data_IF_537490901075
#
_entry.id   IF_537490901075
#
_cell.length_a   1.000
_cell.length_b   1.000
_cell.length_c   1.000
_cell.angle_alpha   90.00
_cell.angle_beta   90.00
_cell.angle_gamma   90.00
#
_symmetry.space_group_name_H-M   'P 1'
#
loop_
_entity.id
_entity.type
_entity.pdbx_description
1 polymer ?
#
# COMPACT_ATOMS: atom_id res chain seq x y z
N UNK A 1 -21.91 23.52 -48.11
CA UNK A 1 -21.05 23.18 -47.79
C UNK A 1 -20.46 23.44 -46.33
N UNK A 2 -20.63 24.65 -45.62
CA UNK A 2 -19.64 25.05 -44.85
C UNK A 2 -20.62 24.51 -43.55
N UNK A 3 -21.86 24.73 -43.41
CA UNK A 3 -22.56 24.31 -42.44
C UNK A 3 -22.22 23.10 -41.67
N UNK A 4 -22.49 21.83 -42.33
CA UNK A 4 -22.37 20.69 -42.27
C UNK A 4 -20.99 21.08 -41.02
N UNK A 5 -19.71 21.29 -41.80
CA UNK A 5 -18.51 21.15 -40.84
C UNK A 5 -18.51 21.37 -39.56
N UNK A 6 -19.52 22.81 -39.40
CA UNK A 6 -19.64 23.20 -38.31
C UNK A 6 -20.50 22.39 -37.45
N UNK A 7 -21.42 21.51 -37.81
CA UNK A 7 -22.08 20.72 -36.90
C UNK A 7 -21.42 19.46 -36.73
N UNK A 8 -20.31 18.94 -37.50
CA UNK A 8 -19.84 18.27 -36.76
C UNK A 8 -18.95 18.60 -36.36
N UNK A 9 -17.97 19.38 -36.13
CA UNK A 9 -16.78 19.62 -34.92
C UNK A 9 -17.30 20.49 -33.44
N UNK A 10 -18.87 21.28 -33.26
CA UNK A 10 -19.75 20.96 -32.08
C UNK A 10 -19.88 19.30 -31.44
N UNK A 11 -20.20 18.34 -32.77
CA UNK A 11 -20.73 17.12 -31.67
C UNK A 11 -19.10 16.63 -31.43
N UNK A 12 -18.19 16.61 -31.88
CA UNK A 12 -16.70 16.46 -31.35
C UNK A 12 -16.18 17.10 -30.29
N UNK A 13 -16.54 18.25 -30.10
CA UNK A 13 -16.13 18.93 -28.76
C UNK A 13 -17.41 18.36 -27.67
N UNK A 14 -18.76 18.15 -28.01
CA UNK A 14 -19.51 17.65 -26.85
C UNK A 14 -19.14 15.93 -26.61
N UNK A 15 -18.54 15.31 -27.48
CA UNK A 15 -18.18 13.75 -27.21
C UNK A 15 -17.05 13.83 -26.13
N UNK A 16 -16.27 15.09 -26.67
CA UNK A 16 -14.68 14.91 -25.98
C UNK A 16 -15.21 15.43 -24.63
N UNK A 17 -16.00 15.69 -24.13
CA UNK A 17 -16.29 16.39 -22.64
C UNK A 17 -16.86 15.04 -21.80
N UNK A 18 -17.66 14.05 -22.53
CA UNK A 18 -18.61 12.84 -21.95
C UNK A 18 -17.39 11.77 -21.99
N UNK A 19 -16.49 11.92 -22.61
CA UNK A 19 -15.24 11.30 -22.27
C UNK A 19 -14.17 11.89 -20.97
N UNK A 20 -14.19 12.83 -20.67
CA UNK A 20 -13.81 13.38 -19.83
C UNK A 20 -13.89 12.98 -18.11
N UNK A 21 -13.17 12.13 -17.81
CA UNK A 21 -13.83 12.04 -16.48
C UNK A 21 -14.61 10.58 -16.48
N UNK A 22 -14.44 9.62 -16.84
CA UNK A 22 -15.53 8.38 -16.37
C UNK A 22 -13.91 7.95 -14.75
N UNK A 23 -14.21 9.27 -13.91
CA UNK A 23 -14.12 8.48 -12.61
C UNK A 23 -14.59 7.42 -11.85
N UNK A 24 -14.26 6.39 -11.40
CA UNK A 24 -14.98 5.16 -11.40
C UNK A 24 -15.70 5.50 -9.80
N UNK A 25 -16.73 5.01 -9.31
CA UNK A 25 -17.81 5.32 -8.46
C UNK A 25 -16.74 5.03 -6.99
N UNK A 26 -16.38 5.56 -6.43
CA UNK A 26 -15.98 5.92 -5.21
C UNK A 26 -16.80 5.26 -4.44
N UNK A 27 -16.23 4.31 -3.12
CA UNK A 27 -17.40 4.00 -2.03
C UNK A 27 -18.03 4.68 -1.73
N UNK A 28 -19.44 4.40 -1.39
CA UNK A 28 -20.50 5.32 -0.94
C UNK A 28 -20.22 5.56 0.68
N UNK A 29 -20.25 6.46 1.39
CA UNK A 29 -20.41 6.31 3.15
C UNK A 29 -21.46 4.98 3.92
N UNK A 30 -22.29 5.38 3.07
CA UNK A 30 -22.65 3.73 3.58
C UNK A 30 -22.55 2.18 3.34
N UNK A 31 -21.67 2.56 2.08
CA UNK A 31 -21.05 1.32 1.96
C UNK A 31 -19.95 0.62 2.91
N UNK A 32 -19.15 2.17 3.27
CA UNK A 32 -18.22 2.26 4.34
C UNK A 32 -18.22 1.59 5.87
N UNK A 33 -19.89 2.16 6.35
CA UNK A 33 -20.14 2.31 7.48
C UNK A 33 -20.86 0.33 7.49
N UNK A 34 -21.46 -0.09 6.24
CA UNK A 34 -21.73 -1.11 6.25
C UNK A 34 -20.58 -2.42 6.41
N UNK A 35 -19.04 -1.94 5.80
CA UNK A 35 -18.29 -2.76 5.72
C UNK A 35 -17.38 -2.63 6.97
N UNK A 36 -17.46 -1.60 8.02
CA UNK A 36 -16.36 -1.11 9.18
C UNK A 36 -17.50 -0.74 9.55
N UNK A 37 -17.87 -2.09 11.15
CA UNK A 37 -18.59 -1.46 12.07
C UNK A 37 -18.06 -1.37 13.62
N UNK A 38 -16.71 -0.90 13.19
CA UNK A 38 -16.21 -0.84 14.71
C UNK A 38 -16.55 0.73 15.45
N UNK A 39 -16.78 1.05 16.36
CA UNK A 39 -17.09 2.02 17.15
C UNK A 39 -16.45 3.28 16.82
N UNK A 40 -15.07 3.09 16.24
CA UNK A 40 -14.24 4.20 16.88
C UNK A 40 -14.44 4.57 15.09
N UNK A 41 -14.76 4.02 14.41
CA UNK A 41 -14.95 4.81 12.96
C UNK A 41 -16.22 6.00 12.77
N UNK A 42 -15.98 6.97 13.27
CA UNK A 42 -17.28 8.24 13.38
C UNK A 42 -17.23 8.41 11.84
N UNK A 43 -18.83 8.74 11.78
CA UNK A 43 -18.95 9.10 10.16
C UNK A 43 -17.83 10.10 9.66
N UNK A 44 -17.28 11.29 10.18
CA UNK A 44 -16.40 11.92 9.99
C UNK A 44 -15.39 11.67 9.04
N UNK A 45 -14.46 10.30 9.77
CA UNK A 45 -13.52 9.96 9.68
C UNK A 45 -13.43 8.88 8.53
N UNK A 46 -14.83 8.01 8.06
CA UNK A 46 -15.13 7.55 7.12
C UNK A 46 -15.29 8.14 6.18
N UNK A 47 -15.92 9.34 6.09
CA UNK A 47 -15.95 10.62 5.26
C UNK A 47 -14.18 10.85 4.65
N UNK A 48 -13.75 11.10 5.56
CA UNK A 48 -12.05 11.92 5.29
C UNK A 48 -11.23 10.67 4.84
N UNK A 49 -11.57 9.51 5.21
CA UNK A 49 -11.24 8.09 4.31
C UNK A 49 -11.62 7.77 2.79
N UNK A 50 -13.23 7.98 2.73
CA UNK A 50 -13.86 8.23 1.15
C UNK A 50 -13.16 9.23 0.27
N UNK A 51 -12.84 10.23 0.46
CA UNK A 51 -12.08 11.17 -0.02
C UNK A 51 -10.85 11.19 -0.30
N UNK A 52 -10.07 10.26 0.46
CA UNK A 52 -8.85 9.49 -0.01
C UNK A 52 -8.76 8.58 -1.25
N UNK A 53 -10.23 8.17 -1.66
CA UNK A 53 -9.86 7.41 -2.89
C UNK A 53 -11.03 8.06 -4.05
N UNK A 54 -10.77 9.95 -4.26
CA UNK A 54 -11.77 10.24 -4.88
C UNK A 54 -11.61 10.77 -6.24
N UNK A 55 -9.76 10.52 -6.47
CA UNK A 55 -9.17 10.76 -7.88
C UNK A 55 -9.12 9.01 -8.20
N UNK A 56 -9.24 8.07 -7.69
CA UNK A 56 -9.11 7.06 -8.30
C UNK A 56 -9.44 6.52 -9.35
N UNK A 57 -8.80 5.57 -10.53
CA UNK A 57 -9.21 5.79 -11.72
C UNK A 57 -10.66 4.04 -11.62
N UNK A 58 -9.86 3.55 -10.38
CA UNK A 58 -10.61 2.44 -10.45
C UNK A 58 -10.74 1.87 -9.23
N UNK A 59 -12.12 1.16 -8.81
CA UNK A 59 -12.60 1.47 -7.27
C UNK A 59 -11.47 0.27 -6.50
N UNK A 60 -10.95 1.07 -5.58
CA UNK A 60 -9.69 0.26 -4.92
C UNK A 60 -10.24 -0.66 -3.85
N UNK A 61 -9.58 -1.91 -3.76
CA UNK A 61 -9.77 -2.64 -2.78
C UNK A 61 -9.61 -2.40 -1.24
N UNK A 62 -10.63 -2.32 -0.53
CA UNK A 62 -10.32 -2.42 1.02
C UNK A 62 -9.89 -3.24 1.99
N UNK A 63 -8.77 -2.81 2.78
CA UNK A 63 -8.90 -4.02 4.21
C UNK A 63 -8.74 -3.37 5.26
N UNK A 64 -9.55 -3.69 6.72
CA UNK A 64 -9.25 -3.40 7.62
C UNK A 64 -7.94 -4.03 8.44
N UNK A 65 -7.29 -3.98 8.00
CA UNK A 65 -5.86 -4.33 8.78
C UNK A 65 -5.55 -4.54 10.44
N UNK A 66 -6.25 -3.49 11.12
CA UNK A 66 -6.56 -3.62 12.63
C UNK A 66 -7.56 -2.87 12.90
N UNK A 67 -8.57 -4.13 13.24
CA UNK A 67 -10.05 -3.82 13.51
C UNK A 67 -10.63 -2.32 14.87
N UNK A 68 -10.77 -0.78 13.61
CA UNK A 68 -11.36 -0.44 14.98
C UNK A 68 -10.16 0.78 14.60
N UNK A 69 -9.25 0.71 14.03
CA UNK A 69 -7.59 1.43 13.89
C UNK A 69 -6.73 1.53 12.86
N UNK A 70 -6.69 0.50 12.16
CA UNK A 70 -6.30 0.64 10.68
C UNK A 70 -7.05 0.13 9.54
N UNK A 71 -7.36 1.06 8.92
CA UNK A 71 -7.58 0.74 7.40
C UNK A 71 -6.65 1.05 5.97
N UNK A 72 -6.75 -0.15 4.79
CA UNK A 72 -5.79 0.51 3.61
C UNK A 72 -6.55 0.24 2.42
N UNK A 73 -6.59 0.96 1.92
CA UNK A 73 -6.64 0.36 0.34
C UNK A 73 -5.67 0.36 -0.69
N UNK A 74 -6.32 -0.34 -1.74
CA UNK A 74 -5.10 -0.51 -3.06
C UNK A 74 -6.05 -0.64 -4.14
N UNK A 75 -5.14 -0.25 -5.10
CA UNK A 75 -5.45 -0.99 -6.64
C UNK A 75 -4.21 -1.37 -7.11
N UNK A 76 -4.68 -2.62 -7.93
CA UNK A 76 -3.93 -3.05 -8.35
C UNK A 76 -4.95 -2.88 -10.35
N UNK A 77 -3.96 -1.94 -11.59
CA UNK A 77 -4.16 -2.08 -12.59
C UNK A 77 -2.69 -1.97 -13.09
N UNK A 78 -3.22 -2.98 -14.30
CA UNK A 78 -1.36 -3.57 -15.13
C UNK A 78 -0.41 -2.81 -15.28
N UNK A 79 -0.74 -1.16 -14.96
CA UNK A 79 0.54 -0.29 -15.12
C UNK A 79 1.00 0.39 -14.06
N UNK A 80 0.04 0.37 -12.64
CA UNK A 80 0.50 1.24 -11.69
C UNK A 80 -0.36 0.02 -10.45
N UNK A 81 0.85 -0.10 -9.28
CA UNK A 81 0.52 -0.47 -8.14
C UNK A 81 0.30 0.63 -6.98
N UNK A 82 -1.03 0.84 -6.66
CA UNK A 82 -1.08 2.21 -5.09
C UNK A 82 -1.61 1.29 -4.10
N UNK A 83 -0.39 1.43 -2.84
CA UNK A 83 -1.58 1.13 -1.71
C UNK A 83 -1.39 2.40 -0.52
N UNK A 84 -2.36 2.53 0.39
CA UNK A 84 -2.50 3.37 1.38
C UNK A 84 -2.76 3.10 2.50
N UNK A 85 -2.16 2.93 3.78
CA UNK A 85 -2.39 2.66 4.94
C UNK A 85 -3.27 4.06 5.81
N UNK A 86 -4.33 3.95 6.54
CA UNK A 86 -4.36 5.08 7.37
C UNK A 86 -4.77 4.44 8.63
N UNK A 87 -4.16 5.46 9.90
CA UNK A 87 -4.25 5.04 11.18
C UNK A 87 -5.64 5.88 11.42
N UNK A 88 -6.79 5.46 12.08
CA UNK A 88 -8.03 6.32 12.86
C UNK A 88 -7.93 6.05 14.02
N UNK A 89 -7.66 7.47 14.35
CA UNK A 89 -7.86 8.05 15.72
C UNK A 89 -8.57 9.51 16.65
N UNK A 90 -10.01 8.88 16.69
CA UNK A 90 -11.10 9.27 17.26
C UNK A 90 -12.06 9.79 16.06
N UNK A 91 -11.25 10.89 15.65
CA UNK A 91 -12.64 11.94 15.02
C UNK A 91 -11.14 12.18 13.82
N UNK A 92 -9.92 11.67 13.29
CA UNK A 92 -8.79 12.00 12.75
C UNK A 92 -8.45 11.00 11.83
N UNK A 93 -8.34 10.83 10.54
CA UNK A 93 -7.30 9.43 9.76
C UNK A 93 -6.20 10.41 9.39
N UNK A 94 -4.85 9.37 9.65
CA UNK A 94 -3.67 9.80 9.43
C UNK A 94 -3.26 8.91 8.08
N UNK A 95 -2.80 9.27 7.59
CA UNK A 95 -1.90 8.24 6.41
C UNK A 95 -0.60 7.90 7.21
N UNK A 96 -0.36 6.43 7.18
CA UNK A 96 1.34 6.40 7.82
C UNK A 96 1.50 5.40 6.83
N UNK A 97 3.21 5.42 6.92
CA UNK A 97 4.33 4.76 6.00
C UNK A 97 4.13 3.03 6.89
N UNK A 98 3.68 2.27 5.74
CA UNK A 98 4.04 0.79 6.49
C UNK A 98 5.69 -0.15 5.98
N UNK A 99 6.24 0.90 4.67
CA UNK A 99 7.39 0.37 4.41
C UNK A 99 8.46 1.08 4.79
N UNK A 100 9.74 0.76 5.78
CA UNK A 100 10.64 1.44 6.25
C UNK A 100 11.36 2.11 5.17
N UNK A 101 11.65 3.47 5.79
CA UNK A 101 12.45 4.69 4.82
C UNK A 101 13.76 4.78 5.48
N UNK A 102 14.28 4.07 6.57
CA UNK A 102 15.51 4.55 7.84
C UNK A 102 16.52 3.39 6.89
N UNK A 103 17.68 4.34 7.01
CA UNK A 103 18.60 3.24 6.57
C UNK A 103 19.12 2.05 7.77
N UNK A 104 19.28 2.18 8.81
CA UNK A 104 19.63 1.35 9.51
C UNK A 104 18.72 0.00 9.56
N UNK A 105 17.39 0.02 9.22
CA UNK A 105 16.80 -1.07 9.08
C UNK A 105 17.49 -1.81 8.12
N UNK A 106 17.11 -0.99 6.73
CA UNK A 106 17.84 -1.86 5.67
C UNK A 106 19.24 -2.50 5.64
N UNK A 107 20.51 -1.51 6.57
CA UNK A 107 21.56 -2.45 6.82
C UNK A 107 21.70 -2.92 7.32
N UNK A 108 20.53 -3.77 8.48
CA UNK A 108 20.17 -4.40 9.72
C UNK A 108 19.93 -5.70 8.41
N UNK A 109 18.56 -5.38 7.66
CA UNK A 109 18.45 -6.96 7.12
C UNK A 109 19.51 -7.16 5.83
N UNK A 110 19.87 -6.34 5.22
CA UNK A 110 21.31 -6.81 4.55
C UNK A 110 22.33 -7.81 5.13
N UNK A 111 22.20 -7.69 6.21
CA UNK A 111 23.46 -8.19 7.06
C UNK A 111 23.03 -9.85 7.33
N UNK A 112 21.89 -10.22 7.13
CA UNK A 112 20.93 -11.16 7.28
C UNK A 112 21.04 -11.97 5.66
N UNK A 113 21.21 -11.65 4.27
CA UNK A 113 21.71 -12.37 3.12
C UNK A 113 22.77 -12.62 2.84
N UNK A 114 23.69 -13.23 1.83
CA UNK A 114 24.53 -13.36 1.37
C UNK A 114 25.21 -12.02 0.37
N UNK A 115 26.72 -12.03 1.08
CA UNK A 115 27.09 -10.59 0.35
C UNK A 115 26.94 -10.10 -1.04
N UNK A 116 26.62 -11.12 -1.78
CA UNK A 116 26.10 -10.77 -3.29
C UNK A 116 25.12 -9.97 -3.63
N UNK A 117 23.81 -10.52 -2.54
CA UNK A 117 22.46 -10.14 -2.33
C UNK A 117 22.42 -8.56 -1.68
N UNK A 118 21.14 -7.98 -2.15
CA UNK A 118 20.78 -6.92 -0.97
C UNK A 118 19.65 -6.32 -1.68
N UNK A 119 19.00 -5.96 -0.63
CA UNK A 119 17.75 -5.34 -0.56
C UNK A 119 18.08 -3.37 -0.60
N UNK A 120 17.32 -2.86 -1.45
CA UNK A 120 17.10 -1.59 -1.34
C UNK A 120 15.46 -1.00 -1.77
N UNK A 121 15.07 0.23 -1.46
CA UNK A 121 14.08 1.13 -1.48
C UNK A 121 13.32 0.77 -2.72
N UNK A 122 13.61 0.83 -3.68
CA UNK A 122 13.04 1.05 -5.12
C UNK A 122 11.84 0.19 -5.09
N UNK A 123 10.95 1.22 -5.77
CA UNK A 123 9.53 1.02 -5.93
C UNK A 123 8.90 -0.69 -5.95
N UNK A 124 9.33 -1.69 -6.86
CA UNK A 124 9.17 -2.38 -6.86
C UNK A 124 9.92 -4.02 -6.60
N UNK A 125 10.62 -3.55 -5.46
CA UNK A 125 11.36 -4.32 -4.85
C UNK A 125 10.54 -5.03 -3.85
N UNK A 126 9.56 -4.03 -3.36
CA UNK A 126 8.68 -4.47 -2.27
C UNK A 126 6.90 -4.71 -2.52
N UNK A 127 6.62 -5.83 -2.11
CA UNK A 127 5.46 -5.90 -1.91
C UNK A 127 4.28 -4.68 -1.11
N UNK A 128 3.35 -4.51 -1.21
CA UNK A 128 2.36 -3.99 -0.48
C UNK A 128 2.69 -4.56 1.31
N UNK A 129 3.23 -3.78 1.85
CA UNK A 129 3.36 -4.15 3.47
C UNK A 129 1.85 -3.70 4.10
N UNK A 130 1.53 -4.73 4.55
CA UNK A 130 -0.28 -4.80 5.33
C UNK A 130 0.43 -4.89 6.76
N UNK A 131 -0.53 -4.37 7.78
CA UNK A 131 -0.49 -4.36 9.35
C UNK A 131 -1.11 -5.46 9.37
N UNK A 132 -0.88 -6.72 9.98
CA UNK A 132 -0.92 -7.81 10.42
C UNK A 132 -2.24 -7.47 11.51
N UNK A 133 -1.37 -7.10 12.70
CA UNK A 133 -2.06 -6.94 14.04
C UNK A 133 -1.48 -6.19 14.88
N UNK A 134 -1.83 -5.62 15.82
CA UNK A 134 -1.63 -4.87 17.17
C UNK A 134 -1.41 -5.80 18.17
N UNK A 135 0.03 -5.78 18.68
CA UNK A 135 0.42 -6.65 20.00
C UNK A 135 0.30 -6.07 20.87
N UNK A 136 0.41 -6.85 22.13
CA UNK A 136 0.12 -7.05 23.39
C UNK A 136 0.81 -5.32 23.75
N UNK A 137 2.53 -5.20 23.30
CA UNK A 137 3.23 -4.15 23.66
C UNK A 137 2.64 -2.70 22.91
N UNK A 138 1.85 -2.69 22.32
CA UNK A 138 1.99 -1.66 21.60
C UNK A 138 2.35 -1.78 19.98
N UNK A 139 2.86 -2.39 19.97
CA UNK A 139 3.95 -2.85 18.52
C UNK A 139 2.76 -2.88 17.57
N UNK A 140 2.54 -2.66 16.16
CA UNK A 140 2.16 -2.92 15.33
C UNK A 140 3.32 -4.10 14.39
N UNK A 141 2.47 -5.41 14.00
CA UNK A 141 3.16 -6.68 13.21
C UNK A 141 2.75 -5.94 12.02
N UNK A 142 3.71 -5.84 11.11
CA UNK A 142 3.76 -5.43 9.54
C UNK A 142 4.36 -6.70 8.45
N UNK A 143 3.74 -7.01 8.14
CA UNK A 143 4.10 -8.28 7.14
C UNK A 143 4.60 -7.52 5.42
N UNK A 144 5.76 -7.72 4.85
CA UNK A 144 5.87 -7.37 3.81
C UNK A 144 6.43 -8.29 2.65
N UNK A 145 6.24 -8.57 1.36
CA UNK A 145 7.38 -9.47 0.73
C UNK A 145 7.99 -8.46 0.19
N UNK A 146 9.75 -8.93 0.25
CA UNK A 146 10.70 -7.82 -0.42
C UNK A 146 12.11 -8.88 -1.73
N UNK A 147 11.85 -8.34 -2.53
CA UNK A 147 13.39 -8.82 -3.41
C UNK A 147 14.57 -8.54 -2.92
N UNK A 148 15.33 -9.01 -2.95
CA UNK A 148 17.10 -8.57 -3.19
C UNK A 148 17.45 -9.23 -4.22
N UNK A 149 18.77 -8.40 -4.76
CA UNK A 149 19.30 -8.55 -6.26
C UNK A 149 21.16 -9.25 -5.86
N UNK A 150 21.57 -10.09 -7.09
CA UNK A 150 22.34 -10.78 -6.57
C UNK A 150 23.49 -9.70 -7.26
N UNK A 151 23.72 -8.69 -8.14
CA UNK A 151 24.51 -8.18 -9.11
C UNK A 151 23.62 -6.25 -9.34
N UNK A 152 25.05 -5.41 -9.82
CA UNK A 152 24.52 -4.04 -9.96
C UNK A 152 24.73 -4.42 -11.75
N UNK A 153 24.30 -3.64 -12.44
CA UNK A 153 23.12 -2.96 -12.19
C UNK A 153 21.97 -3.85 -11.84
N UNK A 154 20.53 -3.23 -10.99
CA UNK A 154 19.62 -4.00 -10.62
C UNK A 154 18.71 -4.49 -11.94
N UNK A 155 19.28 -5.54 -12.54
CA UNK A 155 18.11 -5.81 -13.71
C UNK A 155 17.51 -7.02 -13.20
N UNK A 156 16.56 -7.50 -13.02
CA UNK A 156 15.50 -8.56 -12.96
C UNK A 156 16.23 -10.15 -13.50
N UNK A 157 17.02 -10.76 -12.54
CA UNK A 157 17.21 -12.31 -13.27
C UNK A 157 17.18 -13.06 -12.38
N UNK A 158 17.07 -14.34 -12.91
CA UNK A 158 17.10 -15.76 -12.08
C UNK A 158 17.48 -15.77 -10.40
N UNK A 159 18.73 -15.08 -9.80
CA UNK A 159 19.44 -14.50 -9.23
C UNK A 159 18.55 -13.63 -8.17
N UNK A 160 17.58 -13.23 -8.17
CA UNK A 160 17.00 -12.71 -7.29
C UNK A 160 15.91 -13.52 -6.24
N UNK A 161 16.06 -13.33 -5.04
CA UNK A 161 16.10 -13.72 -3.79
C UNK A 161 14.51 -13.15 -3.46
N UNK A 162 13.73 -13.68 -2.95
CA UNK A 162 12.31 -12.98 -2.40
C UNK A 162 12.29 -13.78 -1.22
N UNK A 163 11.97 -12.84 -0.13
CA UNK A 163 11.70 -13.11 1.58
C UNK A 163 10.66 -12.27 1.88
N UNK A 164 9.79 -13.24 2.65
CA UNK A 164 8.94 -13.25 3.62
C UNK A 164 9.77 -12.04 4.92
N UNK A 165 9.09 -11.01 5.43
CA UNK A 165 9.56 -10.13 6.17
C UNK A 165 8.76 -9.51 7.00
N UNK A 166 8.58 -9.81 8.73
CA UNK A 166 8.01 -9.71 9.25
C UNK A 166 8.97 -8.68 10.41
N UNK A 167 8.64 -7.36 10.52
CA UNK A 167 8.44 -6.38 10.98
C UNK A 167 7.54 -5.44 12.00
N UNK A 168 8.08 -4.70 13.38
CA UNK A 168 7.49 -4.11 14.08
C UNK A 168 7.97 -2.45 14.21
N UNK A 169 6.26 -1.94 14.39
CA UNK A 169 6.64 -0.55 14.58
C UNK A 169 5.49 0.15 15.92
N UNK A 170 6.06 1.43 16.62
CA UNK A 170 4.73 2.03 17.47
C UNK A 170 4.38 2.99 17.34
N UNK A 171 4.56 3.78 16.11
CA UNK A 171 5.05 4.42 15.59
C UNK A 171 4.53 5.67 14.05
N UNK A 172 5.08 4.23 13.49
CA UNK A 172 4.91 3.51 11.71
C UNK A 172 6.26 5.19 11.31
N UNK A 173 7.16 5.48 12.23
CA UNK A 173 8.90 5.91 11.95
C UNK A 173 9.62 5.11 12.02
N UNK A 174 9.45 4.41 13.31
CA UNK A 174 11.06 3.18 13.56
C UNK A 174 10.05 2.10 13.39
N UNK A 175 11.37 1.30 13.03
CA UNK A 175 10.80 -0.14 12.07
C UNK A 175 11.74 -1.27 12.90
N UNK A 176 11.28 -2.07 13.20
CA UNK A 176 12.30 -3.33 14.01
C UNK A 176 12.13 -3.99 13.32
N UNK A 177 13.16 -5.10 12.85
CA UNK A 177 13.11 -6.48 11.81
C UNK A 177 12.85 -7.53 13.00
N UNK A 178 12.16 -8.37 12.93
CA UNK A 178 11.87 -9.47 13.87
C UNK A 178 12.07 -10.73 13.33
N UNK A 179 11.71 -10.94 12.35
CA UNK A 179 11.70 -12.22 11.24
C UNK A 179 11.98 -12.24 10.08
N UNK A 180 12.40 -13.00 8.99
CA UNK A 180 12.42 -13.11 7.75
C UNK A 180 12.52 -14.49 7.96
N UNK A 181 11.92 -14.90 6.12
CA UNK A 181 12.67 -16.01 5.64
C UNK A 181 12.51 -16.04 3.79
N UNK A 182 13.20 -17.16 3.15
CA UNK A 182 13.12 -16.98 2.29
C UNK A 182 11.51 -17.40 1.74
N UNK A 183 10.96 -16.80 1.01
CA UNK A 183 9.33 -17.14 0.39
C UNK A 183 9.16 -18.25 -0.48
N UNK A 184 10.01 -19.49 -0.93
CA UNK A 184 10.01 -20.64 -0.48
C UNK A 184 10.11 -21.99 0.13
N UNK A 185 10.26 -21.16 1.76
CA UNK A 185 10.97 -21.76 2.61
C UNK A 185 9.51 -21.84 3.38
N UNK A 186 9.48 -22.99 4.46
CA UNK A 186 8.57 -22.73 5.80
C UNK A 186 9.27 -22.09 6.82
N UNK A 187 10.77 -22.13 7.05
CA UNK A 187 11.73 -21.52 8.10
C UNK A 187 11.58 -20.20 8.38
N UNK A 188 11.54 -19.87 9.65
CA UNK A 188 11.30 -18.25 9.72
C UNK A 188 13.30 -18.27 10.60
N UNK A 189 12.97 -17.52 10.04
CA UNK A 189 14.81 -16.57 11.06
C UNK A 189 14.45 -15.37 11.77
N UNK A 190 14.38 -15.92 13.29
CA UNK A 190 14.31 -14.81 13.89
C UNK A 190 15.11 -13.97 14.57
N UNK A 191 15.24 -12.53 14.64
CA UNK A 191 16.19 -11.64 14.67
C UNK A 191 15.88 -11.57 15.95
N UNK A 192 17.67 -11.36 16.61
CA UNK A 192 17.86 -11.22 18.07
C UNK A 192 17.59 -9.38 17.89
N UNK A 193 16.55 -8.93 19.56
CA UNK A 193 16.59 -7.08 20.00
C UNK A 193 18.35 -6.76 20.25
#
# INVERSE_FOLDING_TARGET
MKKITFIFLFCISLFCNLFAQQTSKTYTLQQLKARFKHINYTEKTLLDFQNTMINLREKPQLSEDVPGEIISWYTLNGQYSLHKTYLFEKDKIKEIQTIPKDENFLKKLNSYVPEKSKFSYMSDLWSFAFVKQKLADNFYLIQATAKSFNSYPEMPNDDILIYDIDYKTKDFKEFFLVRFKDSHTEKWTEVAE
#
